data_IF_381419141543
#
_entry.id   IF_381419141543
#
_cell.length_a   1.000
_cell.length_b   1.000
_cell.length_c   1.000
_cell.angle_alpha   90.00
_cell.angle_beta   90.00
_cell.angle_gamma   90.00
#
_symmetry.space_group_name_H-M   'P 1'
#
loop_
_entity.id
_entity.type
_entity.pdbx_description
1 polymer ?
#
# COMPACT_ATOMS: atom_id res chain seq x y z
N UNK A 1 36.91 -1.51 -4.64
CA UNK A 1 36.01 -2.35 -5.05
C UNK A 1 34.69 -1.73 -4.71
N UNK A 2 34.39 -0.87 -5.44
CA UNK A 2 33.12 -0.01 -5.49
C UNK A 2 31.70 -1.32 -5.26
N UNK A 3 31.09 -1.12 -3.83
CA UNK A 3 29.64 -1.67 -4.16
C UNK A 3 28.67 -1.53 -5.57
N UNK A 4 27.59 -2.28 -6.19
CA UNK A 4 27.05 -2.00 -6.82
C UNK A 4 25.71 -1.00 -6.36
N UNK A 5 25.93 0.05 -7.30
CA UNK A 5 24.31 1.03 -7.09
C UNK A 5 23.82 0.89 -6.09
N UNK A 6 24.11 1.86 -5.06
CA UNK A 6 22.51 1.95 -3.81
C UNK A 6 21.73 2.80 -4.46
N UNK A 7 20.50 2.21 -5.63
CA UNK A 7 19.43 3.00 -6.00
C UNK A 7 18.92 3.72 -4.61
N UNK A 8 18.83 4.82 -4.33
CA UNK A 8 18.07 5.74 -3.29
C UNK A 8 16.92 4.94 -3.37
N UNK A 9 16.35 4.37 -1.89
CA UNK A 9 15.08 3.79 -1.88
C UNK A 9 13.92 4.83 -1.90
N UNK A 10 12.79 3.93 -2.58
CA UNK A 10 11.88 4.91 -3.00
C UNK A 10 10.64 5.33 -1.48
N UNK A 11 10.59 4.42 -0.83
CA UNK A 11 10.29 4.52 0.64
C UNK A 11 11.59 4.66 1.79
N UNK A 12 12.05 5.42 2.44
CA UNK A 12 12.29 5.31 3.64
C UNK A 12 11.75 5.74 4.79
N UNK A 13 12.07 4.89 5.74
CA UNK A 13 11.40 4.96 7.49
C UNK A 13 12.97 4.86 7.97
N UNK A 14 13.28 5.79 8.99
CA UNK A 14 14.51 5.62 9.76
C UNK A 14 14.56 5.90 10.90
N UNK A 15 14.77 4.97 12.02
CA UNK A 15 14.76 4.93 13.25
C UNK A 15 13.42 5.87 13.74
N UNK A 16 12.40 5.38 13.25
CA UNK A 16 10.94 6.65 13.66
C UNK A 16 10.73 6.17 14.63
N UNK A 17 9.90 6.94 15.52
CA UNK A 17 9.44 6.68 17.10
C UNK A 17 8.41 7.98 16.67
N UNK A 18 7.10 7.22 17.07
CA UNK A 18 5.55 8.49 16.90
C UNK A 18 4.70 7.95 18.27
N UNK A 19 4.37 8.92 18.90
CA UNK A 19 3.36 9.00 19.78
C UNK A 19 2.25 9.16 19.18
N UNK A 20 1.10 8.77 20.08
CA UNK A 20 -0.30 9.31 20.08
C UNK A 20 -1.13 9.47 21.43
N UNK A 21 -1.15 10.34 21.89
CA UNK A 21 -1.61 11.12 23.29
C UNK A 21 0.08 10.88 23.82
N UNK A 22 -0.09 9.61 25.50
CA UNK A 22 0.69 9.58 25.44
C UNK A 22 1.52 7.66 25.53
N UNK A 23 1.09 7.36 24.67
CA UNK A 23 1.04 6.07 23.71
C UNK A 23 2.20 6.14 23.18
N UNK A 24 3.52 5.26 23.26
CA UNK A 24 4.31 5.44 21.89
C UNK A 24 3.89 4.16 21.03
N UNK A 25 3.36 4.39 19.85
CA UNK A 25 2.79 3.62 18.73
C UNK A 25 4.00 3.16 18.25
N UNK A 26 5.56 3.80 17.91
CA UNK A 26 5.93 3.68 16.94
C UNK A 26 7.16 3.73 17.59
N UNK A 27 8.26 2.57 17.33
CA UNK A 27 9.43 3.13 18.21
C UNK A 27 10.93 2.45 17.44
N UNK A 28 11.25 3.44 17.14
CA UNK A 28 12.67 3.01 16.36
C UNK A 28 12.52 2.30 15.46
N UNK A 29 10.97 2.50 14.49
CA UNK A 29 10.70 1.70 13.17
C UNK A 29 11.88 1.97 12.18
N UNK A 30 12.57 0.83 11.43
CA UNK A 30 13.56 1.19 10.17
C UNK A 30 12.96 0.15 9.06
N UNK A 31 12.55 0.85 8.05
CA UNK A 31 12.27 -0.09 6.53
C UNK A 31 12.36 0.84 5.54
N UNK A 32 12.75 0.11 4.44
CA UNK A 32 13.34 0.75 3.29
C UNK A 32 12.36 -0.08 2.25
N UNK A 33 11.83 0.60 1.30
CA UNK A 33 11.19 -0.38 -0.19
C UNK A 33 12.15 0.48 -1.35
N UNK A 34 12.85 -0.38 -2.16
CA UNK A 34 13.51 0.00 -3.12
C UNK A 34 12.30 0.03 -4.23
N UNK A 35 12.69 0.94 -5.68
CA UNK A 35 12.09 0.67 -7.15
C UNK A 35 12.10 -0.30 -7.29
N UNK A 36 11.06 -0.92 -7.75
CA UNK A 36 10.28 -2.16 -8.11
C UNK A 36 10.38 -3.28 -6.75
N UNK A 37 9.70 -3.06 -6.22
CA UNK A 37 10.00 -3.85 -4.82
C UNK A 37 8.72 -3.79 -3.95
N UNK A 38 8.17 -5.08 -3.77
CA UNK A 38 7.12 -5.20 -2.81
C UNK A 38 7.36 -5.45 -1.42
N UNK A 39 7.27 -4.28 -0.62
CA UNK A 39 7.38 -4.91 1.27
C UNK A 39 6.28 -4.83 1.88
N UNK A 40 5.95 -5.83 2.48
CA UNK A 40 4.67 -5.81 3.12
C UNK A 40 5.34 -6.00 4.92
N UNK A 41 4.52 -5.36 5.08
CA UNK A 41 4.33 -4.80 6.40
C UNK A 41 2.96 -5.81 7.34
N UNK A 42 3.76 -6.84 8.53
CA UNK A 42 2.70 -7.44 9.36
C UNK A 42 2.59 -7.45 10.68
N UNK A 43 1.37 -7.45 10.94
CA UNK A 43 1.42 -7.49 12.13
C UNK A 43 -0.05 -7.51 12.52
N UNK A 44 -0.22 -7.47 14.14
CA UNK A 44 -1.72 -7.60 14.43
C UNK A 44 -2.42 -6.34 14.71
N UNK A 45 -3.42 -6.20 15.37
CA UNK A 45 -4.07 -4.71 16.10
C UNK A 45 -3.72 -4.51 16.45
N UNK A 46 -3.37 -2.69 16.55
CA UNK A 46 -2.36 -2.10 17.25
C UNK A 46 -1.27 -1.96 16.80
N UNK A 47 -0.47 -3.14 16.26
CA UNK A 47 0.72 -2.74 16.17
C UNK A 47 1.44 -2.00 15.23
N UNK A 48 0.79 -0.66 14.69
CA UNK A 48 1.52 0.55 14.63
C UNK A 48 1.28 0.56 12.91
N UNK A 49 1.08 -0.41 12.24
CA UNK A 49 0.68 -0.73 11.00
C UNK A 49 0.30 0.66 9.71
N UNK A 50 -1.41 0.80 10.27
CA UNK A 50 -2.05 2.07 9.66
C UNK A 50 -1.34 3.63 10.35
N UNK A 51 -0.57 3.29 11.34
CA UNK A 51 0.09 4.80 11.77
C UNK A 51 1.74 4.92 10.76
N UNK A 52 2.06 4.21 10.54
CA UNK A 52 3.36 4.24 9.50
C UNK A 52 2.81 4.69 8.29
N UNK A 53 1.94 4.08 7.98
CA UNK A 53 1.05 4.39 6.58
C UNK A 53 0.65 5.95 6.69
N UNK A 54 -0.14 6.19 8.11
CA UNK A 54 0.03 7.43 8.08
C UNK A 54 0.87 8.46 8.27
N UNK A 55 2.08 8.51 8.41
CA UNK A 55 3.65 8.81 8.85
C UNK A 55 3.75 9.10 7.43
N UNK A 56 3.94 8.31 6.66
CA UNK A 56 4.57 8.34 5.18
C UNK A 56 3.25 9.12 4.68
N UNK A 57 2.51 9.56 4.55
CA UNK A 57 1.30 10.57 4.12
C UNK A 57 1.73 11.53 4.41
N UNK A 58 1.98 12.10 5.34
CA UNK A 58 2.11 13.31 6.20
C UNK A 58 1.59 13.70 7.06
N UNK A 59 0.00 13.11 7.38
CA UNK A 59 -0.92 12.99 8.51
C UNK A 59 -0.27 13.28 9.75
N UNK A 60 0.90 12.60 10.11
CA UNK A 60 1.18 12.20 11.11
C UNK A 60 3.19 12.69 11.53
N UNK A 61 3.55 13.81 12.39
CA UNK A 61 4.72 13.81 12.53
C UNK A 61 5.57 12.85 13.49
N UNK A 62 6.41 11.97 12.94
CA UNK A 62 7.28 11.67 13.86
C UNK A 62 7.75 12.00 15.70
N UNK A 63 8.11 11.66 16.20
CA UNK A 63 8.53 12.49 17.67
C UNK A 63 10.28 12.49 17.48
N UNK A 64 11.01 11.15 16.77
CA UNK A 64 12.08 11.48 15.72
C UNK A 64 12.47 10.34 14.71
N UNK A 65 13.66 10.57 14.43
CA UNK A 65 13.78 9.54 12.93
C UNK A 65 13.26 10.48 11.72
N UNK A 66 13.05 9.76 10.63
CA UNK A 66 13.38 10.52 9.42
C UNK A 66 12.42 9.86 8.51
N UNK A 67 11.54 10.29 7.99
CA UNK A 67 10.68 9.60 6.83
C UNK A 67 11.00 10.66 5.85
N UNK A 68 10.89 9.65 4.34
CA UNK A 68 11.14 10.06 2.98
C UNK A 68 10.41 8.84 2.11
N UNK A 69 9.59 10.03 0.99
CA UNK A 69 8.98 9.11 0.07
C UNK A 69 9.47 9.76 -1.33
N UNK A 70 9.74 9.39 -2.42
CA UNK A 70 10.60 9.42 -3.59
C UNK A 70 11.30 10.52 -2.84
N UNK A 71 12.58 10.39 -2.05
CA UNK A 71 13.32 11.73 -1.35
C UNK A 71 12.72 12.74 -1.00
N UNK A 72 11.50 12.96 -0.49
CA UNK A 72 10.91 14.03 -0.47
C UNK A 72 9.95 13.60 1.22
N UNK A 73 10.60 14.42 2.27
CA UNK A 73 10.12 14.30 3.17
C UNK A 73 8.80 14.71 3.78
N UNK A 74 7.90 13.57 3.88
CA UNK A 74 6.43 13.83 3.73
C UNK A 74 5.90 15.27 4.84
N UNK A 75 6.56 15.00 5.94
CA UNK A 75 6.45 16.07 6.84
C UNK A 75 6.12 17.45 6.87
N UNK A 76 7.22 17.87 6.23
CA UNK A 76 7.94 18.94 5.62
C UNK A 76 7.40 19.49 4.12
N UNK A 77 7.04 19.25 3.13
CA UNK A 77 6.42 18.86 2.27
C UNK A 77 5.50 18.08 1.30
N UNK A 78 4.33 18.39 2.36
CA UNK A 78 2.96 17.45 2.61
C UNK A 78 2.41 17.06 0.90
N UNK A 79 2.63 17.94 0.17
CA UNK A 79 2.33 18.19 -1.18
C UNK A 79 2.70 18.00 -2.10
N UNK A 80 3.65 17.83 -2.14
CA UNK A 80 4.95 16.96 -3.10
C UNK A 80 5.22 15.72 -2.76
N UNK A 81 5.28 15.55 -1.59
CA UNK A 81 4.91 13.82 -0.97
C UNK A 81 3.80 13.33 -1.61
N UNK A 82 2.67 13.63 -1.41
CA UNK A 82 1.64 12.86 -1.78
C UNK A 82 1.35 13.05 -3.23
N UNK A 83 1.96 14.03 -4.00
CA UNK A 83 1.99 14.18 -5.46
C UNK A 83 2.62 12.56 -5.95
N UNK A 84 3.29 12.18 -5.36
CA UNK A 84 4.68 11.17 -5.65
C UNK A 84 3.73 9.71 -5.13
N UNK A 85 2.73 9.35 -4.44
CA UNK A 85 1.80 8.60 -3.75
C UNK A 85 0.81 8.38 -3.94
N UNK A 86 0.06 6.51 -4.36
CA UNK A 86 -1.24 6.49 -4.64
C UNK A 86 -1.59 5.60 -3.51
N UNK A 87 -2.26 5.62 -2.82
CA UNK A 87 -2.91 5.02 -1.73
C UNK A 87 -4.08 4.59 -1.37
N UNK A 88 -4.13 3.42 -1.71
CA UNK A 88 -5.47 2.18 -1.21
C UNK A 88 -5.36 2.23 0.47
N UNK A 89 -6.73 2.53 0.91
CA UNK A 89 -6.94 2.70 1.86
C UNK A 89 -8.11 0.70 2.33
N UNK A 90 -7.99 0.83 3.25
CA UNK A 90 -8.75 -0.71 3.68
C UNK A 90 -10.52 -0.46 3.42
N UNK A 91 -10.82 0.61 3.42
CA UNK A 91 -12.25 0.88 3.01
C UNK A 91 -12.53 2.18 2.05
N UNK A 92 -12.60 1.57 0.67
CA UNK A 92 -12.44 2.42 -0.51
C UNK A 92 -13.64 3.39 -0.20
N UNK A 93 -13.85 4.59 -0.01
CA UNK A 93 -14.72 5.81 -0.19
C UNK A 93 -14.70 6.12 -1.18
N UNK A 94 -16.07 5.99 -1.78
CA UNK A 94 -16.87 6.79 -3.66
C UNK A 94 -17.96 6.86 -3.16
N UNK A 95 -18.32 8.16 -3.82
CA UNK A 95 -19.81 9.01 -4.25
C UNK A 95 -20.53 7.55 -4.72
N UNK A 96 -21.76 7.60 -4.00
CA UNK A 96 -22.62 6.68 -4.17
C UNK A 96 -23.58 6.44 -5.31
N UNK A 97 -23.66 7.91 -5.71
CA UNK A 97 -24.57 8.28 -6.49
C UNK A 97 -23.69 8.56 -8.12
N UNK A 98 -22.70 8.69 -8.21
CA UNK A 98 -21.65 8.18 -9.21
C UNK A 98 -21.27 6.94 -9.76
N UNK A 99 -21.36 7.03 -10.89
CA UNK A 99 -20.73 6.16 -11.77
C UNK A 99 -19.12 5.80 -11.43
N UNK A 100 -18.66 4.32 -11.68
CA UNK A 100 -16.87 4.64 -11.92
C UNK A 100 -16.28 5.24 -12.38
N UNK A 101 -16.82 5.30 -13.38
CA UNK A 101 -15.96 6.53 -14.74
C UNK A 101 -15.75 7.54 -13.76
N UNK A 102 -17.43 8.32 -13.62
CA UNK A 102 -17.25 9.55 -12.88
C UNK A 102 -16.54 9.47 -11.48
N UNK A 103 -16.79 8.68 -10.59
CA UNK A 103 -16.01 8.74 -9.55
C UNK A 103 -14.01 8.86 -9.74
N UNK A 104 -13.57 7.77 -10.76
CA UNK A 104 -12.25 8.12 -11.04
C UNK A 104 -11.95 9.65 -11.95
N UNK A 105 -13.02 10.19 -12.93
CA UNK A 105 -12.81 11.43 -13.56
C UNK A 105 -12.81 12.78 -12.32
N UNK A 106 -13.53 12.51 -11.26
CA UNK A 106 -13.72 13.54 -10.01
C UNK A 106 -12.27 13.43 -9.09
N UNK A 107 -11.96 12.07 -8.71
CA UNK A 107 -10.30 12.09 -7.82
C UNK A 107 -9.51 12.46 -8.63
N UNK A 108 -9.53 12.28 -9.70
CA UNK A 108 -7.91 12.59 -10.78
C UNK A 108 -8.33 14.16 -10.85
N UNK A 109 -9.44 14.66 -11.24
CA UNK A 109 -9.62 15.84 -11.32
C UNK A 109 -8.40 16.57 -10.25
N UNK A 110 -8.99 16.69 -9.13
CA UNK A 110 -8.49 16.64 -7.62
C UNK A 110 -6.91 16.63 -7.42
N UNK A 111 -6.54 15.37 -8.13
CA UNK A 111 -5.12 15.18 -8.45
C UNK A 111 -4.39 15.89 -9.37
N UNK A 112 -5.21 16.97 -9.97
CA UNK A 112 -4.55 17.75 -10.99
C UNK A 112 -4.45 16.94 -12.58
N UNK A 113 -5.40 15.56 -12.48
CA UNK A 113 -5.10 15.15 -14.29
C UNK A 113 -6.74 14.70 -14.63
N UNK A 114 -6.75 14.67 -16.06
CA UNK A 114 -8.07 14.57 -16.12
C UNK A 114 -7.62 13.36 -17.53
N UNK A 115 -8.12 12.25 -17.06
CA UNK A 115 -7.72 10.69 -17.95
C UNK A 115 -8.98 10.76 -18.96
N UNK A 116 -8.73 10.78 -19.80
CA UNK A 116 -9.84 10.69 -21.45
C UNK A 116 -10.38 8.95 -21.43
N UNK A 117 -11.53 8.94 -21.51
CA UNK A 117 -12.52 7.52 -21.30
C UNK A 117 -11.67 6.40 -21.65
N UNK A 118 -10.99 6.82 -22.68
CA UNK A 118 -10.01 5.20 -23.02
C UNK A 118 -8.95 4.82 -22.19
N UNK A 119 -8.22 5.82 -21.54
CA UNK A 119 -6.80 5.84 -20.50
C UNK A 119 -7.96 5.55 -19.15
N UNK A 120 -9.45 5.61 -18.75
CA UNK A 120 -9.92 5.10 -17.86
C UNK A 120 -10.38 3.85 -17.89
N UNK A 121 -10.77 3.68 -18.94
CA UNK A 121 -10.98 2.23 -19.85
C UNK A 121 -10.18 1.04 -19.62
N UNK A 122 -8.68 1.45 -19.97
CA UNK A 122 -7.66 0.65 -19.51
C UNK A 122 -6.99 0.34 -18.09
N UNK A 123 -7.38 1.08 -17.29
CA UNK A 123 -7.18 1.34 -16.07
C UNK A 123 -8.23 0.42 -15.34
N UNK A 124 -9.57 0.37 -15.57
CA UNK A 124 -10.42 -0.56 -15.34
C UNK A 124 -9.91 -1.93 -15.66
N UNK A 125 -9.93 -2.34 -16.86
CA UNK A 125 -9.59 -3.29 -17.45
C UNK A 125 -8.24 -4.12 -16.77
N UNK A 126 -7.35 -3.44 -16.11
CA UNK A 126 -6.04 -3.61 -15.74
C UNK A 126 -6.32 -4.21 -14.18
N UNK A 127 -7.55 -3.57 -13.91
CA UNK A 127 -8.33 -3.61 -12.38
C UNK A 127 -8.97 -4.77 -12.19
N UNK A 128 -9.44 -5.48 -13.36
CA UNK A 128 -10.64 -6.40 -13.56
C UNK A 128 -11.99 -6.28 -13.38
N UNK A 129 -12.58 -4.54 -13.60
CA UNK A 129 -13.68 -4.08 -13.70
C UNK A 129 -14.07 -4.41 -14.76
N UNK A 130 -15.94 -5.08 -14.79
CA UNK A 130 -16.09 -5.26 -15.52
C UNK A 130 -16.78 -4.51 -16.89
N UNK A 131 -16.84 -4.66 -18.08
CA UNK A 131 -17.29 -3.38 -18.57
C UNK A 131 -18.75 -3.00 -18.34
N UNK A 132 -19.83 -3.77 -18.04
CA UNK A 132 -21.06 -3.42 -17.82
C UNK A 132 -21.16 -2.69 -16.23
N UNK A 133 -20.17 -3.21 -15.88
CA UNK A 133 -20.20 -1.91 -14.32
C UNK A 133 -19.87 -0.35 -14.53
N UNK A 134 -18.98 0.01 -15.40
CA UNK A 134 -17.98 0.58 -15.61
C UNK A 134 -19.02 2.17 -15.58
N UNK A 135 -20.30 1.87 -15.92
CA UNK A 135 -21.00 3.21 -16.11
C UNK A 135 -22.40 3.39 -15.09
N UNK A 136 -22.52 2.22 -14.36
CA UNK A 136 -23.26 1.87 -13.29
C UNK A 136 -22.79 2.71 -12.18
N UNK A 137 -24.02 2.95 -11.13
CA UNK A 137 -23.60 3.85 -9.61
C UNK A 137 -22.98 2.80 -8.95
N UNK A 138 -21.97 3.72 -8.16
CA UNK A 138 -20.99 2.44 -7.20
C UNK A 138 -22.14 2.15 -6.35
N UNK A 139 -23.23 2.47 -5.91
CA UNK A 139 -24.33 2.62 -4.63
C UNK A 139 -24.28 0.81 -4.57
N UNK A 140 -24.21 0.33 -5.66
CA UNK A 140 -24.80 -1.19 -5.87
C UNK A 140 -23.72 -2.17 -6.04
N UNK A 141 -22.19 -1.57 -5.68
CA UNK A 141 -20.91 -2.57 -5.94
C UNK A 141 -20.28 -3.11 -4.43
N UNK A 142 -20.60 -4.64 -4.80
CA UNK A 142 -19.17 -4.90 -3.64
C UNK A 142 -17.94 -4.42 -3.36
N UNK A 143 -17.55 -4.63 -1.94
CA UNK A 143 -16.50 -4.42 -1.54
C UNK A 143 -15.28 -4.01 -2.87
N UNK A 144 -15.26 -5.10 -2.83
CA UNK A 144 -14.24 -5.85 -4.14
C UNK A 144 -14.54 -4.68 -5.35
N UNK A 145 -15.43 -5.27 -5.86
CA UNK A 145 -15.68 -3.64 -7.15
C UNK A 145 -14.83 -2.41 -6.93
N UNK A 146 -15.30 -1.81 -5.14
CA UNK A 146 -15.16 -0.42 -5.06
C UNK A 146 -13.64 -0.53 -4.93
N UNK A 147 -13.05 -1.25 -4.85
CA UNK A 147 -11.34 -1.70 -4.57
C UNK A 147 -11.03 -1.85 -5.74
N UNK A 148 -11.55 -2.19 -7.01
CA UNK A 148 -10.68 -2.26 -8.46
C UNK A 148 -10.96 -0.91 -9.18
N UNK A 149 -12.35 -0.13 -8.47
CA UNK A 149 -12.25 1.43 -8.87
C UNK A 149 -10.68 1.95 -7.93
N UNK A 150 -10.62 1.96 -7.08
CA UNK A 150 -9.61 2.56 -6.42
C UNK A 150 -8.49 2.08 -6.52
N UNK A 151 -8.31 0.96 -7.07
CA UNK A 151 -6.98 0.48 -8.35
C UNK A 151 -6.75 1.03 -9.30
N UNK A 152 -7.78 1.33 -10.02
CA UNK A 152 -7.98 1.61 -11.71
C UNK A 152 -7.44 2.95 -11.20
N UNK A 153 -7.54 3.92 -10.13
CA UNK A 153 -7.51 5.35 -9.84
C UNK A 153 -5.69 5.42 -9.40
N UNK A 154 -5.55 3.99 -8.89
CA UNK A 154 -3.82 4.17 -8.49
C UNK A 154 -2.92 3.88 -9.90
N UNK A 155 -3.44 3.10 -10.79
CA UNK A 155 -2.71 2.80 -11.98
C UNK A 155 -2.49 4.03 -13.06
N UNK A 156 -3.74 4.76 -12.95
CA UNK A 156 -3.91 6.30 -13.75
C UNK A 156 -3.16 7.11 -13.18
N UNK A 157 -2.85 7.01 -11.79
CA UNK A 157 -1.86 8.52 -11.07
C UNK A 157 -0.23 8.08 -12.00
N UNK A 158 0.13 6.71 -12.29
CA UNK A 158 1.11 6.30 -12.31
C UNK A 158 2.21 6.81 -11.66
N UNK A 159 2.05 6.90 -10.05
CA UNK A 159 3.19 7.27 -9.38
C UNK A 159 4.32 6.29 -8.82
N UNK A 160 5.72 7.10 -8.68
CA UNK A 160 6.45 5.76 -7.90
C UNK A 160 6.44 5.53 -7.02
N UNK A 161 5.31 5.76 -6.03
CA UNK A 161 5.12 4.98 -4.55
C UNK A 161 3.40 4.36 -4.13
N UNK A 162 3.02 3.26 -4.10
CA UNK A 162 2.22 2.78 -3.50
C UNK A 162 2.61 2.22 -2.76
N UNK A 163 1.23 2.70 -1.65
CA UNK A 163 0.88 2.68 -0.07
C UNK A 163 -0.48 1.67 -0.11
N UNK A 164 -0.96 0.86 0.47
CA UNK A 164 -1.86 0.17 0.37
C UNK A 164 -2.32 -0.67 1.63
N UNK A 165 -3.27 -0.90 2.39
CA UNK A 165 -3.58 -0.87 3.48
C UNK A 165 -4.56 -2.03 3.80
N UNK A 166 -4.19 -3.30 3.63
CA UNK A 166 -5.47 -4.42 4.34
C UNK A 166 -6.10 -4.86 2.72
N UNK A 167 -5.11 -4.88 1.45
CA UNK A 167 -5.59 -4.86 0.18
C UNK A 167 -6.39 -5.99 0.00
N UNK A 168 -6.33 -6.98 0.21
CA UNK A 168 -7.04 -8.37 -0.09
C UNK A 168 -8.23 -8.74 1.12
N UNK A 169 -8.16 -7.92 1.89
CA UNK A 169 -9.41 -7.75 2.77
C UNK A 169 -10.86 -7.92 2.33
N UNK A 170 -11.84 -8.97 2.51
CA UNK A 170 -12.75 -9.50 1.67
C UNK A 170 -12.92 -9.24 0.30
N UNK A 171 -11.32 -10.18 -0.24
CA UNK A 171 -11.51 -10.50 -1.95
C UNK A 171 -11.76 -11.54 -1.76
N UNK A 172 -12.48 -12.11 -2.97
CA UNK A 172 -12.33 -13.96 -3.23
C UNK A 172 -10.94 -13.73 -3.96
N UNK A 173 -10.71 -15.33 -3.61
CA UNK A 173 -9.57 -16.12 -4.35
C UNK A 173 -8.82 -15.63 -5.68
N UNK A 174 -10.03 -15.24 -6.76
CA UNK A 174 -9.89 -15.02 -8.22
C UNK A 174 -9.39 -13.07 -8.14
N UNK A 175 -9.96 -12.71 -7.72
CA UNK A 175 -9.77 -11.01 -7.85
C UNK A 175 -8.65 -10.95 -6.71
N UNK A 176 -8.20 -11.70 -6.03
CA UNK A 176 -6.42 -11.83 -5.11
C UNK A 176 -5.53 -12.31 -5.99
N UNK A 177 -5.99 -13.31 -7.10
CA UNK A 177 -4.91 -13.62 -7.90
C UNK A 177 -4.88 -12.15 -8.56
N UNK A 178 -6.28 -11.60 -9.40
CA UNK A 178 -6.38 -10.57 -10.22
C UNK A 178 -4.88 -9.35 -9.84
N UNK A 179 -5.33 -9.13 -8.41
CA UNK A 179 -4.76 -7.93 -7.70
C UNK A 179 -3.35 -8.34 -7.35
N UNK A 180 -2.66 -9.52 -7.06
CA UNK A 180 -1.48 -9.91 -6.85
C UNK A 180 -0.57 -9.63 -8.66
N UNK A 181 -1.41 -10.32 -9.40
CA UNK A 181 -0.85 -10.33 -11.05
C UNK A 181 -0.47 -8.46 -11.44
N UNK A 182 -1.66 -7.55 -10.86
CA UNK A 182 -1.40 -6.12 -11.02
C UNK A 182 -0.19 -5.49 -9.59
N UNK A 183 -0.16 -6.18 -8.89
CA UNK A 183 1.00 -5.44 -7.81
C UNK A 183 2.28 -5.88 -8.88
N UNK A 184 2.61 -6.94 -9.31
CA UNK A 184 3.30 -7.50 -10.19
C UNK A 184 4.03 -6.93 -11.27
N UNK A 185 2.94 -6.48 -12.08
CA UNK A 185 3.16 -5.46 -13.33
C UNK A 185 3.32 -4.15 -12.92
N UNK A 186 2.73 -3.62 -11.60
CA UNK A 186 3.48 -1.95 -11.27
C UNK A 186 4.50 -2.20 -10.81
N UNK A 187 5.01 -3.11 -9.80
CA UNK A 187 6.52 -3.48 -9.45
C UNK A 187 7.35 -3.43 -10.94
N UNK A 188 7.02 -4.22 -11.90
CA UNK A 188 7.71 -4.61 -13.14
C UNK A 188 8.21 -2.94 -13.83
N UNK A 189 7.34 -1.84 -13.70
CA UNK A 189 7.33 -0.65 -13.96
C UNK A 189 8.66 0.17 -13.42
N UNK A 190 8.83 -0.36 -12.18
CA UNK A 190 9.60 0.42 -11.12
C UNK A 190 9.18 0.81 -10.21
N UNK A 191 7.52 0.60 -9.56
CA UNK A 191 6.86 1.03 -8.87
C UNK A 191 7.37 0.37 -7.22
N UNK A 192 7.62 1.07 -6.17
CA UNK A 192 8.11 1.13 -4.64
C UNK A 192 6.57 0.81 -4.12
N UNK A 193 6.10 -0.19 -3.72
CA UNK A 193 5.15 -0.73 -3.00
C UNK A 193 5.04 -1.16 -1.78
N UNK A 194 4.40 -0.46 -0.70
CA UNK A 194 4.36 -0.93 0.74
C UNK A 194 2.73 -1.21 1.03
N UNK A 195 2.92 -2.96 1.13
CA UNK A 195 1.52 -2.95 1.91
C UNK A 195 1.72 -3.35 3.61
N UNK A 196 0.62 -2.79 4.24
CA UNK A 196 0.37 -3.24 5.21
C UNK A 196 -0.73 -4.47 5.69
N UNK A 197 -0.98 -5.27 6.24
CA UNK A 197 -1.47 -6.42 6.13
C UNK A 197 -1.17 -7.11 7.46
N UNK A 198 -2.16 -7.97 7.74
CA UNK A 198 -2.49 -9.04 8.54
C UNK A 198 -2.48 -10.53 8.33
N UNK A 199 -2.44 -10.88 6.63
CA UNK A 199 -2.62 -11.79 5.72
C UNK A 199 -0.88 -12.63 5.65
N UNK A 200 -0.45 -13.29 6.35
CA UNK A 200 1.09 -13.61 6.10
C UNK A 200 1.01 -14.96 4.56
N UNK A 201 -0.19 -15.47 4.44
CA UNK A 201 0.13 -16.40 3.19
C UNK A 201 0.14 -15.46 1.96
N UNK A 202 -1.05 -14.34 1.95
CA UNK A 202 -1.50 -13.45 0.97
C UNK A 202 -0.01 -12.46 0.80
N UNK A 203 0.56 -12.05 1.72
CA UNK A 203 1.46 -11.37 1.73
C UNK A 203 3.10 -12.29 1.25
N UNK A 204 2.97 -13.56 1.20
CA UNK A 204 4.03 -14.45 1.05
C UNK A 204 3.87 -14.70 -0.56
N UNK A 205 2.75 -14.77 -1.25
CA UNK A 205 2.60 -15.12 -2.75
C UNK A 205 2.91 -13.73 -3.65
N UNK A 206 3.41 -12.40 -3.04
CA UNK A 206 3.58 -11.41 -3.46
C UNK A 206 4.78 -10.22 -2.99
N UNK A 207 4.94 -10.61 -2.08
CA UNK A 207 6.08 -9.88 -1.54
C UNK A 207 7.58 -10.23 -1.49
N UNK A 208 8.67 -9.21 -1.89
CA UNK A 208 10.04 -9.56 -2.05
C UNK A 208 10.69 -9.68 -0.34
N UNK A 209 9.97 -8.62 0.51
CA UNK A 209 10.95 -8.70 1.77
C UNK A 209 9.14 -8.94 2.51
N UNK A 210 9.06 -9.22 3.84
CA UNK A 210 8.07 -9.06 4.91
C UNK A 210 8.85 -8.61 5.66
N UNK A 211 8.18 -7.72 6.50
CA UNK A 211 8.58 -7.37 7.85
C UNK A 211 7.54 -8.03 9.24
N UNK A 212 7.65 -8.32 10.25
CA UNK A 212 7.00 -8.00 11.35
C UNK A 212 6.99 -7.31 12.09
N UNK A 213 5.66 -6.43 12.32
CA UNK A 213 5.48 -5.37 13.17
C UNK A 213 5.15 -5.89 14.54
N UNK A 214 5.53 -5.73 15.29
CA UNK A 214 5.10 -6.14 17.31
C UNK A 214 5.44 -5.16 18.12
N UNK A 215 4.62 -4.66 19.00
CA UNK A 215 4.62 -3.58 19.96
C UNK A 215 5.14 -1.92 19.54
N UNK A 216 5.20 -1.89 17.95
CA UNK A 216 5.39 -0.77 17.45
C UNK A 216 7.24 -1.01 16.66
N UNK A 217 7.20 -2.34 16.80
CA UNK A 217 9.11 -2.35 16.63
C UNK A 217 9.02 -3.59 15.27
N UNK A 218 9.85 -3.75 14.48
CA UNK A 218 9.98 -4.06 13.71
C UNK A 218 10.91 -5.46 14.51
N UNK A 219 10.51 -6.86 14.60
CA UNK A 219 11.48 -7.77 15.34
C UNK A 219 11.72 -8.94 14.32
N UNK A 220 11.41 -9.04 12.81
CA UNK A 220 11.91 -9.83 12.52
C UNK A 220 11.77 -9.14 11.18
N UNK A 221 12.84 -9.16 10.48
CA UNK A 221 12.29 -9.22 8.81
C UNK A 221 12.76 -10.63 7.81
N UNK A 222 12.00 -11.04 6.48
CA UNK A 222 12.39 -12.18 6.07
C UNK A 222 11.98 -12.39 4.41
N UNK A 223 12.69 -12.92 3.52
CA UNK A 223 12.23 -13.28 2.16
C UNK A 223 12.07 -14.23 1.91
N UNK A 224 10.40 -14.37 0.99
CA UNK A 224 9.94 -15.63 0.73
C UNK A 224 10.85 -16.26 -0.04
N UNK A 225 11.30 -16.16 -1.34
CA UNK A 225 12.34 -16.54 -2.11
C UNK A 225 13.41 -17.40 -1.27
N UNK A 226 13.78 -16.79 0.24
CA UNK A 226 14.99 -17.57 0.58
C UNK A 226 14.42 -18.61 1.19
N UNK A 227 13.03 -19.49 0.81
CA UNK A 227 12.44 -20.30 1.36
C UNK A 227 11.98 -20.77 2.66
N UNK A 228 11.07 -19.76 2.78
CA UNK A 228 10.35 -19.72 4.76
C UNK A 228 9.78 -20.80 4.46
N UNK A 229 9.21 -21.55 5.94
CA UNK A 229 8.19 -21.86 6.29
C UNK A 229 7.25 -20.84 6.88
N UNK A 230 6.38 -21.00 5.95
CA UNK A 230 5.44 -19.65 6.55
C UNK A 230 4.23 -20.43 7.19
N UNK A 231 4.14 -21.47 7.58
CA UNK A 231 3.38 -22.04 8.61
C UNK A 231 4.15 -21.91 9.74
N UNK A 232 5.65 -22.39 9.99
CA UNK A 232 6.41 -21.79 11.60
C UNK A 232 6.13 -20.45 11.65
N UNK A 233 6.23 -19.52 11.10
CA UNK A 233 6.03 -17.87 10.90
C UNK A 233 4.25 -17.84 11.30
N UNK A 234 3.30 -18.54 10.46
CA UNK A 234 1.91 -18.19 11.13
C UNK A 234 1.57 -18.51 12.52
N UNK A 235 2.26 -19.47 12.77
CA UNK A 235 1.96 -19.90 14.42
C UNK A 235 2.81 -19.54 15.22
N UNK A 236 4.19 -18.85 14.80
CA UNK A 236 5.00 -17.67 15.69
C UNK A 236 4.26 -16.46 15.75
N UNK A 237 3.78 -16.17 14.77
CA UNK A 237 3.20 -14.34 14.59
C UNK A 237 1.56 -14.30 14.52
N UNK A 238 0.96 -14.93 14.49
CA UNK A 238 -0.60 -15.43 14.40
C UNK A 238 -1.18 -15.40 15.70
N UNK A 239 -0.64 -15.90 16.57
CA UNK A 239 -0.64 -16.37 18.05
C UNK A 239 -0.76 -14.49 18.70
N UNK A 240 0.79 -14.01 18.30
CA UNK A 240 0.33 -13.01 18.62
C UNK A 240 -0.11 -11.82 18.69
N UNK A 241 -0.81 -12.04 17.07
CA UNK A 241 -1.71 -11.00 16.51
C UNK A 241 -3.08 -11.16 17.49
N UNK A 242 -3.38 -12.25 18.29
CA UNK A 242 -4.38 -12.91 19.09
C UNK A 242 -4.49 -12.38 20.14
N UNK A 243 -3.62 -11.38 20.86
CA UNK A 243 -3.66 -11.34 22.06
C UNK A 243 -3.84 -9.36 22.53
#
# INVERSE_FOLDING_TARGET
MTSPDSAQPLILVDQVSLDRGNRRVLDQVSLTVAAGEIYALLGGNGAGKSTTLSALLGFLRPASGALEVAGIDPVSQPDQACARIAYLPENVALYDQLTACENIAYFMALAGAEPDRASMDRALDAAGLQVEARDRRVSGFSKGMRQKVAIAMAVLRDVPVLLLDEPTSGLDPRATADFNALLARLKARGTAILMVTHDLLGAADCADRIGFLASGRIVEEVRPADGIDVLALHHRYGEAAAA
#
